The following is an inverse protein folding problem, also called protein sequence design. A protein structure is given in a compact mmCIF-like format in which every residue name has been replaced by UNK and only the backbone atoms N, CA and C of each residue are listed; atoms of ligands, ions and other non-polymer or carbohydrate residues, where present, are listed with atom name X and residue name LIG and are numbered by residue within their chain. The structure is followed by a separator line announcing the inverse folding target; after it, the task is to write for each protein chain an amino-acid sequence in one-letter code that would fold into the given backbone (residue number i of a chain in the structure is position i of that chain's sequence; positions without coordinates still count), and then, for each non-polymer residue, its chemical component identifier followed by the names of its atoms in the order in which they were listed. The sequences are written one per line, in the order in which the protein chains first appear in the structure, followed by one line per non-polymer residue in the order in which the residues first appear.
data_IF_103258023898
#
_entry.id   IF_103258023898
#
_cell.length_a   1.000
_cell.length_b   1.000
_cell.length_c   1.000
_cell.angle_alpha   90.00
_cell.angle_beta   90.00
_cell.angle_gamma   90.00
#
_symmetry.space_group_name_H-M   'P 1'
#
loop_
_entity.id
_entity.type
_entity.pdbx_description
1 polymer ?
#
# COMPACT_ATOMS: atom_id res chain seq x y z
N UNK A 1 9.87 51.67 52.18
CA UNK A 1 10.74 50.90 51.34
C UNK A 1 10.29 50.41 50.36
N UNK A 2 10.50 50.49 48.94
CA UNK A 2 9.96 50.34 47.77
C UNK A 2 10.67 49.19 47.30
N UNK A 3 9.61 48.51 46.04
CA UNK A 3 9.55 47.61 45.01
C UNK A 3 11.06 46.74 44.81
N UNK A 4 11.09 45.32 44.68
CA UNK A 4 12.22 44.66 43.74
C UNK A 4 11.48 43.52 43.46
N UNK A 5 10.48 44.04 42.56
CA UNK A 5 10.23 42.99 41.45
C UNK A 5 11.75 42.70 40.51
N UNK A 6 11.74 41.57 40.57
CA UNK A 6 12.78 41.25 39.47
C UNK A 6 12.73 40.60 38.45
N UNK A 7 13.10 40.25 37.06
CA UNK A 7 12.29 40.40 36.04
C UNK A 7 12.68 38.71 35.85
N UNK A 8 11.53 37.67 35.94
CA UNK A 8 11.81 36.56 34.96
C UNK A 8 11.28 37.30 33.27
N UNK A 9 11.85 37.28 32.44
CA UNK A 9 11.93 37.47 31.61
C UNK A 9 13.39 36.79 30.43
N UNK A 10 13.09 36.09 29.42
CA UNK A 10 14.07 35.59 28.57
C UNK A 10 14.38 33.99 28.84
N UNK A 11 13.44 33.28 28.72
CA UNK A 11 13.33 31.74 27.84
C UNK A 11 12.33 31.43 27.43
N UNK A 12 11.18 31.77 26.72
CA UNK A 12 10.10 31.69 26.09
C UNK A 12 10.69 32.16 24.49
N UNK A 13 11.48 32.29 24.25
CA UNK A 13 11.66 33.07 22.64
C UNK A 13 12.51 31.74 21.57
N UNK A 14 13.47 31.41 22.29
CA UNK A 14 13.94 30.15 21.60
C UNK A 14 13.59 29.09 21.57
N UNK A 15 12.49 28.35 22.23
CA UNK A 15 11.65 26.90 21.87
C UNK A 15 10.47 27.35 20.75
N UNK A 16 10.21 28.53 20.38
CA UNK A 16 9.23 28.51 19.24
C UNK A 16 9.68 28.73 17.81
N UNK A 17 11.49 28.57 17.06
CA UNK A 17 11.98 28.35 16.09
C UNK A 17 12.42 27.00 15.93
N UNK A 18 11.74 26.43 16.67
CA UNK A 18 12.09 24.77 16.26
C UNK A 18 10.55 24.11 16.32
N UNK A 19 9.77 24.84 15.35
CA UNK A 19 8.44 24.19 15.07
C UNK A 19 8.47 23.78 13.57
N UNK A 20 8.54 22.24 13.28
CA UNK A 20 8.28 21.99 11.91
C UNK A 20 9.63 21.78 11.06
N UNK A 21 10.73 20.68 11.84
CA UNK A 21 11.46 19.94 10.63
C UNK A 21 10.50 18.74 10.82
N UNK A 22 9.93 18.55 9.94
CA UNK A 22 8.98 17.39 9.41
C UNK A 22 9.72 16.61 8.96
N UNK A 23 9.84 14.97 9.38
CA UNK A 23 10.67 14.18 8.81
C UNK A 23 9.82 13.11 7.77
N UNK A 24 10.10 13.19 6.33
CA UNK A 24 9.14 12.61 5.21
C UNK A 24 10.22 11.12 5.25
N UNK A 25 9.39 10.21 5.01
CA UNK A 25 10.08 8.50 4.51
C UNK A 25 10.81 8.33 3.58
N UNK A 26 11.84 8.72 3.65
CA UNK A 26 12.92 9.18 2.15
C UNK A 26 12.34 10.38 2.13
N UNK A 27 13.27 11.60 1.98
CA UNK A 27 12.81 12.62 1.60
C UNK A 27 12.35 12.55 0.01
N UNK A 28 11.31 13.17 -0.67
CA UNK A 28 10.49 13.22 -1.45
C UNK A 28 11.51 12.90 -2.77
N UNK A 29 12.94 13.64 -2.89
CA UNK A 29 13.74 13.62 -3.90
C UNK A 29 14.57 12.25 -4.54
N UNK A 30 14.59 11.25 -3.21
CA UNK A 30 14.87 10.51 -3.35
C UNK A 30 14.29 9.10 -3.87
N UNK A 31 13.41 8.78 -3.72
CA UNK A 31 11.86 8.41 -4.39
C UNK A 31 12.17 8.62 -5.84
N UNK A 32 11.96 9.98 -6.03
CA UNK A 32 12.02 10.32 -7.47
C UNK A 32 13.20 9.73 -8.45
N UNK A 33 14.43 9.89 -7.51
CA UNK A 33 15.95 9.66 -8.15
C UNK A 33 15.98 7.70 -8.24
N UNK A 34 14.97 6.98 -7.36
CA UNK A 34 15.29 5.60 -7.36
C UNK A 34 14.53 5.27 -8.65
N UNK A 35 13.34 6.23 -8.52
CA UNK A 35 12.46 5.76 -9.99
C UNK A 35 13.10 6.24 -11.27
N UNK A 36 13.56 7.24 -11.40
CA UNK A 36 14.46 7.69 -12.79
C UNK A 36 15.52 6.27 -13.33
N UNK A 37 16.56 6.28 -11.66
CA UNK A 37 17.34 5.16 -12.12
C UNK A 37 16.86 4.05 -12.22
N UNK A 38 15.73 3.54 -11.69
CA UNK A 38 14.99 2.18 -12.44
C UNK A 38 14.55 2.03 -13.82
N UNK A 39 14.11 3.56 -14.25
CA UNK A 39 13.65 3.46 -15.50
C UNK A 39 14.87 3.31 -16.30
N UNK A 40 15.73 4.40 -15.97
CA UNK A 40 17.54 3.77 -17.02
C UNK A 40 17.55 2.82 -17.00
N UNK A 41 17.85 1.78 -16.34
CA UNK A 41 18.10 0.40 -15.58
C UNK A 41 17.45 -1.01 -16.71
N UNK A 42 16.49 -0.31 -16.97
CA UNK A 42 15.55 -0.63 -18.43
C UNK A 42 16.61 -1.10 -19.37
N UNK A 43 17.13 -0.19 -19.67
CA UNK A 43 17.48 0.40 -20.91
C UNK A 43 19.02 -0.25 -21.07
N UNK A 44 19.67 -0.25 -20.02
CA UNK A 44 20.87 -0.48 -19.83
C UNK A 44 20.91 -2.46 -20.19
N UNK A 45 19.76 -2.72 -19.40
CA UNK A 45 19.49 -4.55 -18.98
C UNK A 45 18.66 -4.72 -20.42
N UNK A 46 18.53 -4.23 -21.13
CA UNK A 46 17.71 -4.34 -22.82
C UNK A 46 16.37 -4.60 -22.78
N UNK A 47 15.38 -4.27 -21.18
CA UNK A 47 14.43 -4.42 -21.64
C UNK A 47 13.47 -2.94 -22.35
N UNK A 48 13.99 -3.04 -23.64
CA UNK A 48 14.22 -1.82 -24.08
C UNK A 48 12.24 -1.23 -24.69
N UNK A 49 11.58 -2.37 -24.74
CA UNK A 49 9.94 -1.60 -24.73
C UNK A 49 9.26 -1.47 -23.09
N UNK A 50 9.90 -1.77 -22.15
CA UNK A 50 9.19 -1.26 -20.79
C UNK A 50 9.56 0.15 -20.67
N UNK A 51 11.39 0.45 -20.86
CA UNK A 51 11.89 1.13 -20.98
C UNK A 51 10.98 2.84 -21.79
N UNK A 52 10.60 2.56 -23.40
CA UNK A 52 9.75 3.27 -24.00
C UNK A 52 8.78 3.86 -23.58
N UNK A 53 8.08 2.61 -22.82
CA UNK A 53 7.04 2.98 -22.10
C UNK A 53 7.24 4.26 -20.80
N UNK A 54 8.11 3.38 -19.75
CA UNK A 54 8.34 4.81 -18.58
C UNK A 54 8.65 5.91 -19.08
N UNK A 55 9.35 6.16 -20.22
CA UNK A 55 10.46 7.16 -20.72
C UNK A 55 9.53 8.51 -20.79
N UNK A 56 8.54 7.97 -21.33
CA UNK A 56 7.25 8.76 -21.80
C UNK A 56 6.40 9.85 -20.81
N UNK A 57 6.64 8.67 -19.44
CA UNK A 57 5.90 9.16 -18.13
C UNK A 57 6.99 9.21 -17.10
N UNK A 58 8.36 9.31 -17.36
CA UNK A 58 9.17 9.83 -15.98
C UNK A 58 8.97 10.90 -15.20
N UNK A 59 8.35 12.40 -15.82
CA UNK A 59 8.07 13.17 -15.36
C UNK A 59 6.87 13.13 -14.22
N UNK A 60 5.73 12.29 -14.51
CA UNK A 60 4.59 11.61 -14.06
C UNK A 60 4.67 11.05 -13.19
N UNK A 61 5.74 10.00 -13.21
CA UNK A 61 6.43 9.03 -12.60
C UNK A 61 7.20 9.26 -11.19
N UNK A 62 8.15 10.32 -11.51
CA UNK A 62 9.10 10.84 -10.66
C UNK A 62 7.78 12.23 -9.44
N UNK A 63 7.36 12.86 -9.73
CA UNK A 63 6.68 13.60 -9.19
C UNK A 63 5.31 13.06 -8.66
N UNK A 64 4.78 11.96 -9.30
CA UNK A 64 3.99 11.25 -8.28
C UNK A 64 4.85 10.04 -7.44
N UNK A 65 5.49 9.87 -7.24
CA UNK A 65 6.21 9.17 -5.88
C UNK A 65 6.65 9.34 -4.31
N UNK A 66 5.95 11.12 -4.74
CA UNK A 66 5.95 11.34 -3.36
C UNK A 66 4.62 11.52 -2.57
N UNK A 67 3.24 11.60 -3.69
CA UNK A 67 2.39 11.92 -2.83
C UNK A 67 1.64 10.93 -1.42
N UNK A 68 2.24 9.59 -1.05
CA UNK A 68 1.52 8.88 -0.67
C UNK A 68 2.00 9.02 0.88
N UNK A 69 3.64 10.42 0.82
CA UNK A 69 4.00 11.05 1.56
C UNK A 69 3.22 12.81 2.50
N UNK A 70 2.39 12.86 1.35
CA UNK A 70 1.67 14.46 1.48
C UNK A 70 0.25 14.37 2.14
N UNK A 71 0.26 15.23 3.20
CA UNK A 71 -0.95 15.33 4.18
C UNK A 71 -2.12 15.47 3.21
N UNK A 72 -3.27 14.14 3.80
CA UNK A 72 -4.67 14.69 3.24
C UNK A 72 -4.57 13.25 2.14
N UNK A 73 -3.26 12.47 1.76
CA UNK A 73 -3.32 11.63 1.11
C UNK A 73 -3.97 10.54 1.27
N UNK A 74 -4.12 9.59 0.28
CA UNK A 74 -5.59 8.26 0.84
C UNK A 74 -4.66 7.36 0.80
N UNK A 75 -3.12 6.90 0.87
CA UNK A 75 -2.10 6.57 1.08
C UNK A 75 -1.21 6.76 2.21
N UNK A 76 -1.70 7.89 2.76
CA UNK A 76 -0.70 8.73 4.09
C UNK A 76 -1.42 8.34 5.33
N UNK A 77 -0.39 7.91 6.15
CA UNK A 77 -1.34 6.98 7.25
C UNK A 77 0.15 6.18 7.82
N UNK A 78 -0.27 7.28 9.66
CA UNK A 78 0.51 6.99 10.42
C UNK A 78 0.87 5.41 10.71
N UNK A 79 2.35 4.71 10.40
CA UNK A 79 2.85 3.85 9.90
C UNK A 79 2.76 2.93 9.35
N UNK A 80 2.28 3.04 7.93
CA UNK A 80 1.41 2.63 6.65
C UNK A 80 2.70 2.16 5.80
N UNK A 81 3.51 2.63 5.77
CA UNK A 81 4.87 2.81 5.10
C UNK A 81 5.99 1.83 5.56
N UNK A 82 5.15 1.29 6.94
CA UNK A 82 6.05 0.32 6.87
C UNK A 82 6.25 -1.25 6.88
N UNK A 83 7.16 -2.13 6.56
CA UNK A 83 7.22 -3.84 6.67
C UNK A 83 7.98 -4.13 7.79
N UNK A 84 7.54 -4.21 8.38
CA UNK A 84 8.58 -4.37 9.62
C UNK A 84 8.95 -5.77 9.68
N UNK A 85 10.35 -6.47 9.97
CA UNK A 85 11.13 -7.34 9.91
C UNK A 85 11.19 -7.88 11.72
N UNK A 86 11.70 -6.18 12.50
CA UNK A 86 12.00 -6.31 13.42
C UNK A 86 11.74 -5.63 14.24
N UNK A 87 11.01 -5.02 15.77
CA UNK A 87 10.83 -4.18 16.69
C UNK A 87 11.75 -3.12 16.53
N UNK A 88 11.43 -2.13 17.35
CA UNK A 88 12.41 -0.85 17.33
C UNK A 88 13.78 -1.03 18.11
N UNK A 89 13.81 -2.48 18.95
CA UNK A 89 15.21 -3.00 19.54
C UNK A 89 15.88 -4.47 18.56
N UNK A 90 15.55 -4.03 17.39
CA UNK A 90 16.09 -4.90 16.30
C UNK A 90 15.96 -6.81 16.97
N UNK A 91 14.97 -6.82 17.49
CA UNK A 91 14.25 -8.38 17.61
C UNK A 91 13.40 -8.54 16.34
N UNK A 92 13.81 -9.93 15.86
CA UNK A 92 13.19 -10.27 14.63
C UNK A 92 11.86 -10.52 15.20
N UNK A 93 10.97 -10.27 14.87
CA UNK A 93 9.48 -10.56 15.02
C UNK A 93 9.06 -11.66 13.73
N UNK A 94 7.80 -12.36 14.28
CA UNK A 94 7.07 -13.32 13.42
C UNK A 94 6.46 -12.39 12.00
N UNK A 95 6.68 -12.87 11.02
CA UNK A 95 5.55 -12.60 10.22
C UNK A 95 4.67 -13.47 10.85
N UNK A 96 3.18 -12.45 10.54
CA UNK A 96 1.36 -13.13 10.29
C UNK A 96 1.71 -14.69 9.33
N UNK A 97 0.59 -15.46 9.62
CA UNK A 97 0.08 -15.88 8.74
C UNK A 97 0.02 -15.59 7.63
N UNK A 98 0.40 -16.49 6.29
CA UNK A 98 0.13 -16.50 5.19
C UNK A 98 1.93 -15.56 4.66
N UNK A 99 2.75 -14.54 5.36
CA UNK A 99 4.04 -14.55 4.93
C UNK A 99 3.98 -12.69 5.42
N UNK A 100 3.04 -12.26 5.73
CA UNK A 100 2.85 -10.36 5.74
C UNK A 100 3.24 -10.05 6.78
N UNK A 101 4.13 -9.13 6.88
CA UNK A 101 5.20 -8.27 8.13
C UNK A 101 4.22 -7.41 8.39
N UNK A 102 4.66 -6.72 10.42
CA UNK A 102 4.04 -5.98 10.86
C UNK A 102 4.22 -4.19 10.10
N UNK A 103 3.21 -3.65 10.38
CA UNK A 103 2.83 -2.21 10.28
C UNK A 103 3.93 -1.51 11.60
N UNK A 104 4.25 -0.14 10.88
CA UNK A 104 4.63 0.67 12.39
C UNK A 104 4.05 0.86 13.51
N UNK A 105 2.22 0.48 12.83
CA UNK A 105 1.39 0.58 14.31
C UNK A 105 1.37 -0.81 14.76
N UNK A 106 1.49 -1.61 14.72
CA UNK A 106 0.78 -3.03 15.03
C UNK A 106 1.31 -3.39 16.55
N UNK A 107 2.41 -3.27 16.79
CA UNK A 107 3.50 -3.27 17.98
C UNK A 107 3.28 -3.06 19.11
N UNK A 108 2.14 -1.55 19.10
CA UNK A 108 1.07 -1.29 20.35
C UNK A 108 -0.24 -2.49 19.89
N UNK A 109 -0.59 -3.03 19.49
CA UNK A 109 -1.56 -4.03 19.05
C UNK A 109 -1.69 -5.03 17.92
N UNK A 110 -1.12 -6.13 18.58
CA UNK A 110 -0.74 -6.73 17.96
C UNK A 110 -1.56 -7.97 17.05
N UNK A 111 -3.06 -8.02 17.73
CA UNK A 111 -3.95 -8.28 17.43
C UNK A 111 -5.08 -7.80 16.00
N UNK A 112 -4.01 -6.61 16.05
CA UNK A 112 -4.87 -5.80 14.61
C UNK A 112 -4.55 -5.70 13.79
N UNK A 113 -5.26 -6.12 12.03
CA UNK A 113 -4.56 -5.22 11.22
C UNK A 113 -4.52 -3.67 11.06
N UNK A 114 -3.14 -3.53 10.75
CA UNK A 114 -2.81 -2.20 10.02
C UNK A 114 -2.16 -2.33 8.94
N UNK A 115 -3.11 -1.44 7.55
CA UNK A 115 -2.40 -1.62 6.32
C UNK A 115 -0.67 -1.35 6.32
N UNK A 116 0.03 -1.86 5.56
CA UNK A 116 1.41 -2.15 5.62
C UNK A 116 1.62 -1.52 3.77
N UNK A 117 3.08 -1.35 3.77
CA UNK A 117 3.67 -0.54 2.85
C UNK A 117 3.63 -1.90 1.46
N UNK A 118 3.36 -3.26 1.78
CA UNK A 118 3.11 -3.94 1.07
C UNK A 118 1.51 -4.02 0.92
N UNK A 119 0.62 -3.86 1.52
CA UNK A 119 -0.72 -4.04 1.06
C UNK A 119 -1.29 -2.73 0.63
N UNK A 120 -0.29 -1.29 0.91
CA UNK A 120 -0.68 -0.60 -0.41
C UNK A 120 -0.17 -0.43 -2.20
N UNK A 121 1.12 -1.43 -1.68
CA UNK A 121 1.45 -1.57 -3.17
C UNK A 121 0.44 -2.80 -3.57
N UNK A 122 0.35 -3.39 -2.75
CA UNK A 122 -0.73 -4.64 -4.08
C UNK A 122 -2.18 -3.34 -4.08
N UNK A 123 -2.36 -3.09 -3.26
CA UNK A 123 -3.91 -2.15 -3.71
C UNK A 123 -3.49 -1.14 -5.23
N UNK A 124 -2.29 -0.40 -4.84
CA UNK A 124 -2.04 0.71 -6.06
C UNK A 124 -1.74 -0.19 -7.60
N UNK A 125 -0.55 -1.57 -6.86
CA UNK A 125 -0.65 -2.04 -8.69
C UNK A 125 -1.96 -2.70 -9.20
N UNK A 126 -2.88 -3.26 -8.31
CA UNK A 126 -4.37 -3.40 -8.91
C UNK A 126 -4.84 -1.93 -9.51
N UNK A 127 -4.83 -1.00 -9.26
CA UNK A 127 -5.29 0.30 -9.57
C UNK A 127 -4.49 0.74 -10.82
N UNK A 128 -3.38 0.21 -10.56
CA UNK A 128 -2.48 0.81 -11.88
C UNK A 128 -2.52 -0.29 -13.22
N UNK A 129 -2.67 -1.24 -13.10
CA UNK A 129 -3.24 -2.27 -14.05
C UNK A 129 -4.76 -1.93 -14.63
N UNK A 130 -5.56 -1.58 -13.71
CA UNK A 130 -7.50 -1.19 -14.25
C UNK A 130 -6.74 -0.16 -15.22
N UNK A 131 -6.14 1.22 -14.73
CA UNK A 131 -6.10 2.23 -15.25
C UNK A 131 -5.80 1.93 -16.67
N UNK A 132 -4.69 1.06 -17.02
CA UNK A 132 -3.72 1.11 -17.91
C UNK A 132 -4.77 0.34 -19.04
N UNK A 133 -5.65 -0.54 -18.68
CA UNK A 133 -6.16 -1.26 -19.53
C UNK A 133 -7.79 -0.67 -19.85
N UNK A 134 -8.09 0.59 -18.85
CA UNK A 134 -9.25 1.45 -19.54
C UNK A 134 -8.30 3.16 -20.27
N UNK A 135 -7.12 2.49 -20.71
CA UNK A 135 -6.65 3.19 -21.56
C UNK A 135 -6.27 4.83 -20.66
N UNK A 136 -5.63 4.47 -19.80
CA UNK A 136 -5.64 5.81 -19.00
C UNK A 136 -4.13 5.71 -18.96
N UNK A 137 -3.45 5.40 -19.42
CA UNK A 137 -2.19 5.19 -19.55
C UNK A 137 -1.46 5.96 -18.21
N UNK A 138 -1.72 7.50 -18.61
CA UNK A 138 -1.13 8.37 -17.52
C UNK A 138 -1.20 8.03 -15.82
N UNK A 139 -2.94 8.44 -15.95
CA UNK A 139 -3.57 7.94 -14.23
C UNK A 139 -2.62 6.15 -14.11
N UNK A 140 -2.26 5.76 -14.46
CA UNK A 140 -1.98 4.44 -14.68
C UNK A 140 -0.84 4.73 -14.13
N UNK A 141 -0.04 5.58 -14.74
CA UNK A 141 1.45 5.68 -14.12
C UNK A 141 1.08 6.50 -12.92
N UNK A 142 0.66 7.56 -12.68
CA UNK A 142 0.45 7.82 -10.88
C UNK A 142 0.66 6.74 -9.98
N UNK A 143 -0.52 5.31 -10.35
CA UNK A 143 -0.27 4.28 -9.55
C UNK A 143 0.79 3.35 -9.18
N UNK A 144 1.59 3.59 -10.57
CA UNK A 144 3.05 2.25 -10.79
C UNK A 144 3.87 3.52 -9.94
N UNK A 145 3.77 5.11 -10.21
CA UNK A 145 4.67 5.87 -8.91
C UNK A 145 4.38 5.79 -7.72
N UNK A 146 3.23 5.43 -6.91
CA UNK A 146 3.15 4.96 -5.87
C UNK A 146 3.44 3.61 -5.02
N UNK A 147 3.59 2.88 -6.17
CA UNK A 147 4.11 1.26 -5.71
C UNK A 147 5.84 1.17 -5.53
N UNK A 148 6.31 2.21 -6.39
CA UNK A 148 7.84 2.49 -6.26
C UNK A 148 7.70 3.12 -5.13
N UNK A 149 7.32 4.43 -4.28
CA UNK A 149 7.09 4.24 -3.55
C UNK A 149 7.30 3.41 -2.46
N UNK A 150 6.16 2.40 -2.15
CA UNK A 150 6.35 1.44 -0.87
C UNK A 150 7.57 0.56 -1.46
N UNK A 151 7.68 -0.10 -2.58
CA UNK A 151 9.03 -0.56 -2.69
C UNK A 151 10.34 0.09 -2.14
N UNK A 152 10.83 1.87 -2.64
CA UNK A 152 11.49 2.16 -2.06
C UNK A 152 11.98 2.43 -0.04
N UNK A 153 10.51 2.95 0.60
CA UNK A 153 10.26 2.75 1.63
C UNK A 153 10.33 1.05 2.58
N UNK A 154 9.92 -0.04 1.92
CA UNK A 154 10.51 -1.54 1.76
C UNK A 154 12.26 -1.49 1.82
N UNK A 155 12.64 -0.42 0.92
CA UNK A 155 14.40 -1.22 0.99
C UNK A 155 14.47 -0.03 2.20
N UNK A 156 13.97 0.73 2.62
CA UNK A 156 14.60 1.90 3.97
C UNK A 156 14.60 0.72 5.11
N UNK A 157 16.07 1.19 5.59
CA UNK A 157 15.82 0.11 7.02
C UNK A 157 14.90 0.84 8.36
N UNK A 158 15.50 2.06 8.51
CA UNK A 158 14.11 2.46 9.60
C UNK A 158 12.80 1.92 8.94
N UNK A 159 12.32 2.01 7.89
CA UNK A 159 10.88 1.62 7.32
C UNK A 159 10.89 0.09 7.72
N UNK A 160 12.01 -0.47 7.80
CA UNK A 160 11.86 -2.64 7.68
C UNK A 160 12.08 -2.83 9.35
N UNK A 161 12.51 -1.75 9.95
CA UNK A 161 12.79 -1.98 11.61
C UNK A 161 12.14 -0.83 12.76
N UNK A 162 10.91 -0.62 12.38
CA UNK A 162 10.26 0.23 13.16
C UNK A 162 10.68 1.59 13.62
N UNK A 163 11.91 2.01 12.71
CA UNK A 163 12.20 3.03 13.94
C UNK A 163 11.53 4.18 13.82
N UNK A 164 10.07 4.19 14.33
CA UNK A 164 9.27 5.00 13.40
C UNK A 164 9.44 6.72 13.91
N UNK A 165 9.17 7.63 13.47
CA UNK A 165 9.20 9.41 14.16
C UNK A 165 8.41 9.60 15.09
N UNK A 166 8.05 8.35 15.78
CA UNK A 166 7.08 8.36 17.65
C UNK A 166 7.73 7.91 18.02
N UNK A 167 9.17 6.94 18.03
CA UNK A 167 9.75 5.73 19.05
C UNK A 167 10.59 6.71 19.57
N UNK A 168 11.48 5.72 20.43
CA UNK A 168 12.67 6.37 21.35
C UNK A 168 13.83 6.24 20.45
N UNK A 169 13.85 5.95 19.16
CA UNK A 169 14.95 6.17 18.69
C UNK A 169 14.65 6.84 17.30
N UNK A 170 13.63 7.68 16.79
CA UNK A 170 13.33 9.29 16.27
C UNK A 170 14.31 9.58 15.52
N UNK A 171 15.25 9.99 16.68
CA UNK A 171 16.52 11.07 16.33
C UNK A 171 17.52 10.29 14.94
N UNK A 172 17.55 8.85 14.86
CA UNK A 172 18.43 7.39 14.42
C UNK A 172 17.35 7.43 13.11
N UNK A 173 15.90 7.35 13.16
CA UNK A 173 15.83 8.12 11.64
C UNK A 173 15.87 8.53 11.37
N UNK A 174 15.35 9.75 11.86
CA UNK A 174 15.80 11.29 11.42
C UNK A 174 16.80 11.33 10.81
N UNK A 175 18.21 11.14 11.39
CA UNK A 175 19.66 10.83 11.36
C UNK A 175 19.68 9.78 9.85
N UNK A 176 19.32 9.07 9.25
CA UNK A 176 19.51 8.18 8.53
C UNK A 176 19.35 9.09 7.03
N UNK A 177 17.70 9.41 7.05
CA UNK A 177 17.01 9.85 6.57
C UNK A 177 18.10 11.06 5.92
N UNK A 178 18.03 12.10 6.55
CA UNK A 178 18.56 13.42 6.43
C UNK A 178 19.91 13.62 5.71
N UNK A 179 20.92 12.47 5.94
CA UNK A 179 22.26 11.92 5.63
C UNK A 179 21.93 11.12 4.07
N UNK A 180 20.90 10.42 3.97
CA UNK A 180 20.42 9.85 2.63
C UNK A 180 20.03 11.07 1.49
N UNK A 181 19.31 11.91 2.36
CA UNK A 181 19.02 13.30 1.40
C UNK A 181 19.90 14.21 0.98
N UNK A 182 21.02 14.25 1.46
CA UNK A 182 22.46 14.73 0.95
C UNK A 182 23.89 13.73 0.06
N UNK A 183 23.66 12.62 0.32
CA UNK A 183 24.71 11.59 -0.77
C UNK A 183 23.95 10.93 -1.42
N UNK A 184 22.51 10.89 -1.82
CA UNK A 184 21.86 9.59 -2.62
C UNK A 184 22.00 10.01 -3.89
N UNK A 185 22.00 10.89 -4.40
CA UNK A 185 22.26 11.06 -5.61
C UNK A 185 24.18 10.64 -6.28
N UNK A 186 24.89 10.11 -5.13
CA UNK A 186 26.38 9.33 -6.15
C UNK A 186 25.43 7.72 -6.52
N UNK A 187 24.75 7.50 -5.78
CA UNK A 187 24.64 6.05 -5.91
C UNK A 187 23.93 5.40 -6.42
N UNK A 188 24.14 4.88 -7.77
CA UNK A 188 23.49 4.54 -8.77
C UNK A 188 23.79 2.87 -9.04
N UNK A 189 23.33 2.05 -9.19
CA UNK A 189 23.00 0.92 -9.58
C UNK A 189 22.99 0.87 -10.86
N UNK A 190 24.76 -0.34 -11.62
CA UNK A 190 25.29 -0.46 -13.03
C UNK A 190 23.90 -1.46 -13.55
N UNK A 191 23.28 -2.35 -12.93
CA UNK A 191 22.68 -3.15 -13.76
C UNK A 191 21.91 -3.75 -12.74
N UNK A 192 20.89 -4.25 -13.09
CA UNK A 192 19.54 -4.67 -12.09
C UNK A 192 20.15 -6.80 -12.20
N UNK A 193 19.81 -6.97 -11.06
CA UNK A 193 19.92 -7.98 -10.69
C UNK A 193 19.16 -8.87 -11.33
N UNK A 194 19.56 -10.00 -11.78
CA UNK A 194 19.09 -11.22 -12.52
C UNK A 194 17.87 -12.03 -12.10
N UNK A 195 18.35 -12.32 -10.39
CA UNK A 195 17.45 -13.12 -9.42
C UNK A 195 16.71 -11.65 -9.00
N UNK A 196 16.54 -10.85 -8.70
CA UNK A 196 15.29 -9.98 -8.28
C UNK A 196 14.32 -9.98 -9.63
N UNK A 197 15.07 -9.60 -11.05
CA UNK A 197 13.99 -9.44 -11.83
C UNK A 197 12.92 -11.58 -11.97
N UNK A 198 14.26 -12.39 -11.90
CA UNK A 198 13.51 -13.32 -11.53
C UNK A 198 12.10 -13.94 -10.61
N UNK A 199 12.64 -13.12 -9.43
CA UNK A 199 11.88 -13.03 -8.46
C UNK A 199 10.25 -12.24 -9.08
N UNK A 200 10.67 -11.08 -9.63
CA UNK A 200 9.50 -10.73 -9.87
C UNK A 200 8.24 -11.24 -10.84
N UNK A 201 9.38 -11.96 -11.74
CA UNK A 201 8.47 -12.86 -12.78
C UNK A 201 7.80 -13.82 -11.89
N UNK A 202 8.16 -14.54 -11.49
CA UNK A 202 8.10 -16.33 -10.76
C UNK A 202 6.52 -15.17 -9.29
N UNK A 203 7.33 -14.92 -8.89
CA UNK A 203 6.10 -14.31 -7.37
C UNK A 203 4.98 -14.34 -8.16
N UNK A 204 3.62 -14.70 -7.65
CA UNK A 204 2.20 -14.80 -7.88
C UNK A 204 2.06 -13.59 -7.60
N UNK A 205 2.18 -12.87 -6.35
CA UNK A 205 1.84 -12.09 -5.20
C UNK A 205 2.81 -11.13 -4.91
N UNK A 206 3.74 -10.73 -5.14
CA UNK A 206 4.94 -9.83 -4.49
C UNK A 206 4.97 -10.48 -3.28
N UNK A 207 4.84 -11.48 -2.56
CA UNK A 207 4.79 -12.07 -0.85
C UNK A 207 6.90 -12.33 -1.17
N UNK A 208 7.16 -13.42 -1.84
CA UNK A 208 8.24 -13.65 -1.65
C UNK A 208 9.69 -12.84 -2.23
N UNK A 209 9.32 -11.48 -2.91
CA UNK A 209 10.08 -10.84 -3.77
C UNK A 209 9.89 -9.26 -2.72
N UNK A 210 8.52 -8.86 -2.12
CA UNK A 210 8.98 -8.06 -0.52
C UNK A 210 9.36 -8.42 0.56
N UNK A 211 8.88 -9.71 0.65
CA UNK A 211 9.66 -10.22 1.97
C UNK A 211 11.29 -10.04 1.77
N UNK A 212 11.75 -10.68 0.62
CA UNK A 212 13.34 -10.55 0.54
C UNK A 212 14.00 -9.29 0.82
N UNK A 213 13.49 -8.33 0.18
CA UNK A 213 13.78 -7.15 0.30
C UNK A 213 13.80 -6.27 1.35
N UNK A 214 12.86 -6.71 1.99
CA UNK A 214 12.39 -6.11 3.82
C UNK A 214 13.24 -6.96 4.74
N UNK A 215 13.93 -8.31 4.29
CA UNK A 215 14.67 -9.18 5.06
C UNK A 215 16.19 -8.12 4.94
N UNK A 216 16.80 -7.97 3.83
CA UNK A 216 17.72 -7.08 3.24
C UNK A 216 18.03 -6.15 3.77
N UNK A 217 16.63 -5.45 3.93
CA UNK A 217 17.37 -4.15 4.19
C UNK A 217 17.14 -3.94 5.81
N UNK A 218 16.51 -5.34 6.94
CA UNK A 218 16.37 -4.74 8.11
C UNK A 218 17.66 -5.58 8.52
N UNK A 219 18.82 -5.71 7.83
CA UNK A 219 19.97 -6.56 8.49
C UNK A 219 21.04 -5.12 8.30
N UNK A 220 20.75 -4.10 8.33
CA UNK A 220 21.64 -2.91 8.06
C UNK A 220 21.05 -1.64 9.52
N UNK A 221 20.08 -2.60 10.11
CA UNK A 221 19.56 -2.29 11.70
C UNK A 221 20.90 -1.92 12.84
N UNK A 222 21.90 -2.52 12.46
CA UNK A 222 22.87 -2.32 14.23
C UNK A 222 23.61 -1.26 13.19
N UNK A 223 23.69 -0.40 12.16
CA UNK A 223 24.65 -0.17 11.38
C UNK A 223 24.19 1.63 11.57
N UNK A 224 22.72 1.13 11.25
CA UNK A 224 21.67 2.53 11.19
C UNK A 224 21.69 2.89 12.65
N UNK A 225 21.39 2.09 13.66
CA UNK A 225 21.19 2.70 15.00
C UNK A 225 22.11 3.05 15.43
N UNK A 226 23.58 1.83 15.68
CA UNK A 226 25.15 1.84 16.17
C UNK A 226 25.89 3.21 15.46
N UNK A 227 25.80 3.54 14.42
CA UNK A 227 26.54 4.09 12.81
C UNK A 227 27.62 5.20 14.08
N UNK A 228 28.65 5.29 14.07
CA UNK A 228 29.89 6.01 14.97
C UNK A 228 30.61 6.77 13.89
N UNK A 229 30.46 6.11 12.47
CA UNK A 229 31.42 6.73 11.33
C UNK A 229 30.22 6.90 10.27
N UNK A 230 30.70 8.25 9.70
CA UNK A 230 29.34 8.38 8.43
C UNK A 230 30.13 7.63 7.20
N UNK A 231 30.74 6.93 7.25
CA UNK A 231 31.72 6.22 5.81
C UNK A 231 31.13 4.93 5.41
N UNK A 232 30.73 4.39 6.87
CA UNK A 232 29.92 3.13 6.82
C UNK A 232 28.29 3.29 6.62
N UNK A 233 27.90 4.77 6.98
CA UNK A 233 26.38 5.07 6.64
C UNK A 233 26.34 5.37 5.45
N UNK A 234 27.00 5.88 4.49
CA UNK A 234 27.22 6.38 3.50
C UNK A 234 27.35 4.52 2.42
N UNK A 235 27.87 3.68 2.84
CA UNK A 235 27.83 1.99 1.92
C UNK A 235 26.73 1.15 2.56
N UNK A 236 25.78 1.99 3.71
CA UNK A 236 24.51 1.34 3.83
C UNK A 236 23.75 2.14 3.20
N UNK A 237 23.83 2.82 3.03
CA UNK A 237 22.85 3.95 1.96
C UNK A 237 23.03 3.36 0.79
N UNK A 238 23.93 3.58 -0.05
CA UNK A 238 24.84 2.87 -1.24
C UNK A 238 23.51 1.74 -1.49
N UNK A 239 24.07 0.62 -0.67
CA UNK A 239 23.67 -0.18 -0.98
C UNK A 239 22.04 -0.90 -0.81
N UNK A 240 21.69 -0.43 0.16
CA UNK A 240 19.77 0.35 0.05
C UNK A 240 19.06 1.07 -1.22
N UNK A 241 19.89 2.16 -1.23
CA UNK A 241 19.77 2.96 -3.13
C UNK A 241 19.62 2.11 -3.86
N UNK A 242 20.82 1.71 -3.86
CA UNK A 242 20.74 0.42 -5.35
C UNK A 242 20.43 -0.81 -5.59
N UNK A 243 19.66 -1.08 -4.42
CA UNK A 243 19.18 -2.12 -4.12
C UNK A 243 17.22 -1.61 -4.65
N UNK A 244 17.43 -0.73 -3.96
CA UNK A 244 16.17 -0.19 -3.72
C UNK A 244 15.25 -0.04 -6.06
N UNK A 245 16.61 0.40 -6.30
CA UNK A 245 16.62 0.68 -7.98
C UNK A 245 16.69 -0.49 -8.65
N UNK A 246 16.95 -1.22 -8.25
CA UNK A 246 17.07 -2.78 -8.87
C UNK A 246 15.46 -3.38 -8.70
N UNK A 247 15.01 -3.32 -7.15
CA UNK A 247 13.79 -3.70 -7.14
C UNK A 247 12.88 -2.81 -7.63
N UNK A 248 12.80 -1.43 -7.69
CA UNK A 248 11.91 -0.94 -8.54
C UNK A 248 11.61 -1.32 -10.15
N UNK A 249 13.18 -1.63 -10.85
CA UNK A 249 13.57 -2.00 -11.54
C UNK A 249 12.64 -3.28 -12.55
N UNK A 250 12.85 -4.10 -11.28
CA UNK A 250 12.29 -5.52 -11.25
C UNK A 250 10.57 -5.98 -11.56
N UNK A 251 10.23 -4.48 -10.65
CA UNK A 251 8.62 -4.23 -10.93
C UNK A 251 8.16 -3.74 -12.20
N UNK A 252 8.74 -2.80 -12.24
CA UNK A 252 8.48 -2.25 -13.83
C UNK A 252 8.06 -3.10 -15.15
N UNK A 253 9.40 -4.14 -15.67
CA UNK A 253 9.37 -5.13 -16.05
C UNK A 253 7.90 -6.23 -15.76
N UNK A 254 7.91 -6.45 -14.33
CA UNK A 254 6.51 -7.44 -14.04
C UNK A 254 5.40 -6.38 -14.43
N UNK A 255 5.00 -5.23 -13.83
CA UNK A 255 3.97 -4.31 -14.59
C UNK A 255 4.05 -4.28 -15.88
N UNK A 256 5.12 -4.04 -16.45
CA UNK A 256 4.94 -3.95 -17.90
C UNK A 256 4.42 -5.38 -18.72
N UNK A 257 4.92 -6.17 -18.33
CA UNK A 257 4.64 -7.66 -18.45
C UNK A 257 2.96 -7.73 -18.53
N UNK A 258 2.94 -7.97 -17.50
CA UNK A 258 1.09 -8.00 -16.86
C UNK A 258 0.45 -7.40 -17.57
N UNK A 259 0.22 -5.95 -17.48
CA UNK A 259 -0.67 -4.90 -18.62
C UNK A 259 -0.27 -5.19 -20.11
N UNK A 260 0.68 -5.64 -20.68
CA UNK A 260 0.53 -6.30 -22.32
C UNK A 260 -0.22 -7.52 -22.33
N UNK A 261 0.16 -8.48 -21.53
CA UNK A 261 -0.41 -9.70 -21.61
C UNK A 261 -1.46 -9.39 -21.01
N UNK A 262 -2.48 -8.66 -20.87
CA UNK A 262 -3.61 -8.64 -20.20
C UNK A 262 -4.43 -9.07 -18.82
N UNK A 263 -2.98 -9.41 -17.62
CA UNK A 263 -3.41 -10.19 -16.97
C UNK A 263 -4.90 -9.66 -16.49
N UNK A 264 -5.79 -10.65 -15.39
CA UNK A 264 -7.03 -10.54 -14.61
C UNK A 264 -6.74 -9.22 -14.26
N UNK A 265 -7.05 -8.29 -14.73
CA UNK A 265 -8.00 -7.16 -14.05
C UNK A 265 -9.37 -6.99 -13.17
N UNK A 266 -9.51 -6.83 -12.44
CA UNK A 266 -10.76 -6.43 -12.14
C UNK A 266 -11.13 -5.03 -12.72
N UNK A 267 -12.71 -4.80 -13.20
CA UNK A 267 -13.20 -3.71 -12.93
C UNK A 267 -12.66 -2.79 -14.13
N UNK A 268 -12.72 -3.35 -15.14
CA UNK A 268 -13.16 -2.89 -16.41
C UNK A 268 -14.49 -2.42 -16.82
N UNK A 269 -14.68 -2.12 -15.82
CA UNK A 269 -16.69 -1.47 -16.58
C UNK A 269 -17.59 -2.71 -16.53
N UNK A 270 -16.86 -3.87 -16.75
CA UNK A 270 -17.96 -5.34 -16.53
C UNK A 270 -18.71 -5.73 -15.76
N UNK A 271 -19.61 -6.56 -15.88
CA UNK A 271 -20.76 -6.90 -14.73
C UNK A 271 -20.05 -8.25 -13.89
N UNK A 272 -19.65 -7.70 -13.10
CA UNK A 272 -19.47 -9.43 -12.26
C UNK A 272 -20.56 -9.74 -10.79
N UNK A 273 -20.57 -11.16 -10.66
CA UNK A 273 -21.10 -11.86 -9.75
C UNK A 273 -19.89 -11.86 -8.51
N UNK A 274 -19.81 -11.07 -7.32
CA UNK A 274 -19.33 -11.53 -6.67
C UNK A 274 -19.43 -12.12 -4.90
N UNK A 275 -18.34 -13.92 -5.01
CA UNK A 275 -18.64 -14.64 -4.24
C UNK A 275 -17.54 -14.39 -3.17
N UNK A 276 -18.25 -14.85 -2.04
CA UNK A 276 -17.05 -14.81 -0.50
C UNK A 276 -16.83 -16.31 -1.33
N UNK A 277 -15.46 -16.07 -0.56
CA UNK A 277 -14.50 -17.75 -0.58
C UNK A 277 -14.98 -18.83 0.27
N UNK A 278 -14.84 -18.17 1.80
CA UNK A 278 -15.65 -19.01 2.98
C UNK A 278 -16.53 -19.71 2.47
N UNK A 279 -17.99 -18.94 2.54
CA UNK A 279 -19.06 -19.44 2.54
C UNK A 279 -19.77 -19.53 1.00
N UNK A 280 -19.29 -19.46 0.06
CA UNK A 280 -19.55 -19.40 -1.13
C UNK A 280 -20.61 -18.85 -1.36
N UNK A 281 -21.30 -17.52 -0.94
CA UNK A 281 -22.36 -16.53 -0.98
C UNK A 281 -22.06 -15.67 -1.92
N UNK A 282 -23.09 -15.07 -2.46
CA UNK A 282 -22.58 -14.46 -3.57
C UNK A 282 -23.71 -12.38 -2.86
N UNK A 283 -23.01 -11.60 -3.00
CA UNK A 283 -23.44 -10.63 -2.34
C UNK A 283 -24.42 -10.25 -3.52
N UNK A 284 -26.04 -9.60 -2.52
CA UNK A 284 -27.00 -9.46 -3.51
C UNK A 284 -27.74 -7.98 -2.65
N UNK A 285 -28.43 -7.37 -3.35
CA UNK A 285 -29.31 -6.11 -2.86
C UNK A 285 -30.75 -6.40 -2.74
N UNK A 286 -30.75 -6.39 -0.97
CA UNK A 286 -32.32 -6.77 -0.72
C UNK A 286 -33.73 -5.50 -0.79
N UNK A 287 -34.76 -6.18 -1.26
CA UNK A 287 -35.68 -4.88 -1.27
C UNK A 287 -36.65 -5.60 0.11
N UNK A 288 -37.31 -4.65 1.07
CA UNK A 288 -37.96 -4.61 1.77
C UNK A 288 -38.93 -4.60 1.68
N UNK A 289 -40.91 -4.96 2.44
CA UNK A 289 -41.63 -5.20 1.55
C UNK A 289 -42.37 -3.29 1.92
N UNK A 290 -41.33 -2.54 2.90
CA UNK A 290 -41.75 -1.10 3.20
C UNK A 290 -40.97 -0.16 1.84
N UNK A 291 -40.82 -0.49 0.86
CA UNK A 291 -40.06 0.40 -0.02
C UNK A 291 -38.58 0.87 0.22
N UNK A 292 -38.69 0.82 1.62
CA UNK A 292 -36.79 1.13 2.15
C UNK A 292 -36.38 0.11 1.56
N UNK A 293 -35.24 0.45 0.97
CA UNK A 293 -33.67 -0.25 0.96
C UNK A 293 -33.19 -0.63 1.99
N UNK A 294 -32.57 -1.99 2.38
CA UNK A 294 -31.69 -2.42 2.99
C UNK A 294 -30.92 -2.86 2.55
N UNK A 295 -29.57 -3.27 3.60
CA UNK A 295 -28.23 -3.03 3.35
C UNK A 295 -28.19 -4.57 2.37
N UNK A 296 -26.92 -4.44 1.77
CA UNK A 296 -26.44 -5.72 0.76
C UNK A 296 -25.97 -6.82 1.58
N UNK A 297 -27.18 -8.52 1.46
CA UNK A 297 -26.67 -9.28 2.17
C UNK A 297 -26.41 -10.30 1.28
N UNK A 298 -25.86 -11.66 1.54
CA UNK A 298 -25.60 -13.06 1.57
C UNK A 298 -26.23 -13.58 0.80
N UNK A 299 -26.60 -14.25 -0.32
CA UNK A 299 -27.60 -15.01 -1.43
C UNK A 299 -26.33 -16.47 -0.92
N UNK A 300 -27.52 -17.57 -0.78
CA UNK A 300 -26.61 -18.57 -0.56
C UNK A 300 -26.57 -19.43 -1.78
N UNK A 301 -25.40 -20.07 -2.22
CA UNK A 301 -25.22 -20.99 -2.67
C UNK A 301 -24.65 -22.33 -2.80
N UNK A 302 -25.73 -22.81 -1.69
CA UNK A 302 -25.82 -24.05 -1.45
C UNK A 302 -26.78 -24.77 -2.23
N UNK A 303 -27.60 -24.07 -3.10
CA UNK A 303 -28.44 -24.54 -4.11
C UNK A 303 -27.64 -23.47 -5.55
N UNK A 304 -26.68 -24.17 -6.57
CA UNK A 304 -26.68 -23.88 -7.68
C UNK A 304 -27.28 -24.22 -8.26
N UNK A 305 -28.80 -24.54 -8.08
CA UNK A 305 -30.24 -24.35 -8.68
C UNK A 305 -30.94 -23.42 -7.92
N UNK A 306 -30.81 -22.58 -7.28
CA UNK A 306 -31.60 -21.11 -6.84
C UNK A 306 -31.09 -20.77 -8.04
N UNK A 307 -32.12 -20.29 -9.02
CA UNK A 307 -31.11 -19.40 -10.08
C UNK A 307 -30.56 -18.12 -9.51
N UNK A 308 -29.37 -18.21 -10.23
CA UNK A 308 -28.48 -16.39 -10.43
C UNK A 308 -29.41 -15.38 -10.61
N UNK A 309 -30.75 -15.34 -10.78
CA UNK A 309 -31.50 -14.48 -11.18
C UNK A 309 -31.82 -13.76 -9.98
N UNK A 310 -31.61 -14.53 -8.75
CA UNK A 310 -32.15 -13.82 -7.46
C UNK A 310 -30.58 -12.77 -6.90
N UNK A 311 -29.85 -13.16 -7.70
CA UNK A 311 -27.97 -12.52 -7.11
C UNK A 311 -28.50 -11.57 -8.03
N UNK A 312 -27.87 -10.29 -7.77
CA UNK A 312 -27.43 -8.90 -8.21
C UNK A 312 -25.94 -9.07 -8.94
N UNK A 313 -25.80 -8.97 -10.22
CA UNK A 313 -24.66 -8.81 -11.04
C UNK A 313 -24.05 -7.09 -10.76
N UNK A 314 -22.97 -6.86 -10.33
CA UNK A 314 -23.04 -5.58 -10.25
C UNK A 314 -21.74 -5.26 -11.00
N UNK A 315 -21.61 -4.00 -11.47
CA UNK A 315 -21.11 -2.91 -12.93
C UNK A 315 -19.93 -2.46 -11.40
N UNK A 316 -18.74 -2.49 -11.56
CA UNK A 316 -17.68 -1.35 -11.21
C UNK A 316 -17.18 -0.82 -12.09
N UNK A 317 -17.28 0.70 -11.10
CA UNK A 317 -16.49 2.07 -11.75
C UNK A 317 -15.50 2.79 -10.43
N UNK A 318 -14.58 2.47 -11.04
CA UNK A 318 -13.09 3.19 -9.99
C UNK A 318 -13.01 4.72 -10.14
N UNK A 319 -12.68 5.20 -9.05
CA UNK A 319 -12.32 6.21 -8.68
C UNK A 319 -11.16 6.78 -8.98
N UNK A 320 -11.28 8.23 -8.77
CA UNK A 320 -9.56 8.53 -9.03
C UNK A 320 -8.52 8.61 -7.95
N UNK A 321 -8.69 7.88 -6.82
CA UNK A 321 -7.92 7.60 -5.95
C UNK A 321 -7.92 6.06 -5.73
N UNK A 322 -8.48 4.95 -6.88
CA UNK A 322 -8.08 3.86 -7.42
C UNK A 322 -9.33 2.67 -6.47
N UNK A 323 -10.17 3.44 -6.04
CA UNK A 323 -11.02 2.87 -5.02
C UNK A 323 -12.43 2.33 -5.97
N UNK A 324 -13.02 1.24 -5.46
CA UNK A 324 -13.85 0.68 -6.73
C UNK A 324 -15.20 1.00 -6.17
N UNK A 325 -16.41 1.00 -6.92
CA UNK A 325 -17.29 1.70 -6.33
C UNK A 325 -18.65 0.17 -7.03
N UNK A 326 -19.32 -0.20 -6.33
CA UNK A 326 -19.86 -1.50 -6.86
C UNK A 326 -21.05 -1.05 -7.02
N UNK A 327 -21.80 -1.18 -7.90
CA UNK A 327 -23.37 -0.61 -8.28
C UNK A 327 -24.06 -1.70 -9.21
N UNK A 328 -25.44 -2.08 -8.57
CA UNK A 328 -26.16 -3.20 -8.89
C UNK A 328 -26.95 -2.28 -9.93
N UNK A 329 -27.89 -3.79 -11.03
CA UNK A 329 -28.78 -3.17 -11.79
C UNK A 329 -29.45 -2.14 -11.51
N UNK A 330 -30.48 -2.32 -10.31
CA UNK A 330 -31.21 -1.13 -9.91
C UNK A 330 -30.46 0.21 -9.49
N UNK A 331 -29.51 -0.15 -10.02
CA UNK A 331 -28.37 1.29 -9.50
C UNK A 331 -28.70 1.48 -8.02
N UNK A 332 -28.23 0.59 -7.37
CA UNK A 332 -27.83 0.36 -5.72
C UNK A 332 -26.11 0.35 -5.58
N UNK A 333 -25.92 1.26 -4.87
CA UNK A 333 -24.34 0.96 -4.42
C UNK A 333 -24.45 0.04 -2.99
N UNK A 334 -23.26 -1.23 -3.43
CA UNK A 334 -22.81 -1.83 -2.40
C UNK A 334 -22.45 -1.43 -0.97
N UNK A 335 -23.30 -1.07 0.31
CA UNK A 335 -22.62 -0.56 1.19
C UNK A 335 -22.74 -0.72 2.69
N UNK A 336 -22.15 -1.54 3.30
CA UNK A 336 -21.47 -2.07 4.36
C UNK A 336 -21.84 -1.00 5.81
N UNK A 337 -23.13 -0.58 6.29
CA UNK A 337 -23.25 0.43 7.69
C UNK A 337 -21.62 -0.14 8.79
N UNK A 338 -21.35 0.36 9.45
CA UNK A 338 -20.94 0.59 10.43
C UNK A 338 -22.01 0.51 11.66
N UNK A 339 -22.21 -0.65 12.21
CA UNK A 339 -23.05 -0.94 13.55
C UNK A 339 -23.46 0.26 14.13
N UNK A 340 -22.58 1.72 14.60
CA UNK A 340 -22.58 2.18 15.76
C UNK A 340 -22.85 3.62 15.36
N UNK A 341 -23.08 3.99 13.99
CA UNK A 341 -23.25 5.63 13.87
C UNK A 341 -24.41 5.90 13.49
N UNK A 342 -25.30 6.31 14.21
CA UNK A 342 -26.82 6.96 14.50
C UNK A 342 -27.20 8.07 13.52
N UNK A 343 -26.29 8.06 12.28
CA UNK A 343 -26.54 9.36 10.81
C UNK A 343 -26.57 7.96 9.65
N UNK A 344 -27.85 8.51 9.30
CA UNK A 344 -28.41 7.84 7.59
C UNK A 344 -27.50 8.80 6.52
N UNK A 345 -26.22 8.89 6.57
CA UNK A 345 -25.13 9.32 5.71
C UNK A 345 -25.22 8.23 4.75
N UNK A 346 -26.25 7.99 3.15
CA UNK A 346 -26.20 7.19 2.41
C UNK A 346 -24.59 7.52 1.51
N UNK A 347 -23.17 6.82 2.58
CA UNK A 347 -22.00 7.08 1.51
C UNK A 347 -21.74 5.68 0.82
N UNK A 348 -21.67 6.16 -0.75
CA UNK A 348 -21.62 4.83 -1.18
C UNK A 348 -19.77 4.29 -0.81
N UNK A 349 -19.63 3.30 -0.69
CA UNK A 349 -18.37 2.44 -0.04
C UNK A 349 -17.58 2.40 -1.03
N UNK A 350 -16.42 2.98 -0.78
CA UNK A 350 -14.70 2.66 -2.29
C UNK A 350 -14.31 1.53 -1.32
N UNK A 351 -13.73 0.98 -2.40
CA UNK A 351 -12.84 -0.65 -1.93
C UNK A 351 -11.83 -0.42 -2.50
N UNK A 352 -10.72 -0.14 -1.70
CA UNK A 352 -9.39 -0.77 -2.37
C UNK A 352 -9.59 -2.05 -2.67
N UNK A 353 -9.06 -2.95 -4.34
CA UNK A 353 -8.98 -4.09 -4.37
C UNK A 353 -7.48 -4.52 -4.17
N UNK A 354 -6.85 -5.54 -3.05
CA UNK A 354 -5.58 -6.28 -3.63
C UNK A 354 -6.04 -7.71 -4.04
N UNK A 355 -5.34 -8.27 -4.96
CA UNK A 355 -5.33 -9.65 -5.19
C UNK A 355 -4.35 -10.32 -3.82
N UNK A 356 -5.01 -11.70 -3.46
CA UNK A 356 -4.81 -13.06 -2.46
C UNK A 356 -3.97 -14.06 -3.10
N UNK A 357 -3.91 -15.38 -2.53
CA UNK A 357 -4.13 -16.41 -3.44
C UNK A 357 -5.54 -17.28 -3.46
N UNK A 358 -6.32 -16.35 -2.92
CA UNK A 358 -7.87 -17.13 -2.45
C UNK A 358 -8.81 -15.99 -3.42
N UNK A 359 -8.13 -15.40 -4.12
CA UNK A 359 -9.11 -14.27 -4.85
C UNK A 359 -8.61 -12.74 -4.81
N UNK A 360 -9.24 -11.89 -3.79
CA UNK A 360 -9.46 -10.25 -3.64
C UNK A 360 -9.95 -10.04 -1.99
N UNK A 361 -8.94 -9.26 -1.81
CA UNK A 361 -9.24 -8.45 -0.25
C UNK A 361 -10.15 -6.98 -1.09
N UNK A 362 -11.39 -6.83 -0.08
CA UNK A 362 -11.92 -5.64 -0.40
C UNK A 362 -11.64 -4.30 0.87
N UNK A 363 -10.19 -3.84 1.03
CA UNK A 363 -10.37 -2.55 2.10
C UNK A 363 -11.46 -1.37 1.98
N UNK A 364 -11.90 -0.85 3.01
CA UNK A 364 -12.94 -0.33 2.79
C UNK A 364 -12.58 1.34 3.05
N UNK A 365 -12.94 2.27 2.29
CA UNK A 365 -12.61 3.39 2.36
C UNK A 365 -13.01 3.83 3.62
N UNK A 366 -13.97 3.97 4.03
CA UNK A 366 -14.82 4.56 5.42
C UNK A 366 -13.71 4.32 6.80
N UNK A 367 -13.45 3.08 6.72
CA UNK A 367 -11.90 2.76 7.70
C UNK A 367 -10.92 3.10 7.66
N UNK A 368 -10.54 4.43 6.49
CA UNK A 368 -9.05 4.43 6.05
C UNK A 368 -8.25 3.50 5.19
N UNK A 369 -9.28 2.46 4.54
CA UNK A 369 -8.71 1.12 4.09
C UNK A 369 -8.12 -0.23 5.57
N UNK A 370 -8.67 0.67 6.59
CA UNK A 370 -7.73 -0.47 7.88
C UNK A 370 -8.94 -1.60 8.02
N UNK A 371 -9.77 -1.61 7.31
CA UNK A 371 -10.80 -3.00 7.35
C UNK A 371 -11.12 -3.63 6.28
N UNK A 372 -11.48 -5.19 6.39
CA UNK A 372 -11.23 -5.45 5.08
C UNK A 372 -12.69 -5.84 4.96
N UNK A 373 -13.62 -5.93 3.90
CA UNK A 373 -14.95 -6.71 3.83
C UNK A 373 -15.26 -7.79 4.02
N UNK A 374 -15.90 -8.52 4.71
CA UNK A 374 -16.27 -9.93 5.17
C UNK A 374 -17.48 -10.72 5.62
N UNK A 375 -17.47 -11.90 5.85
CA UNK A 375 -18.88 -12.39 6.35
C UNK A 375 -18.96 -13.35 7.62
N UNK A 376 -19.76 -12.88 8.42
CA UNK A 376 -19.96 -13.08 10.02
C UNK A 376 -20.98 -14.05 10.14
N UNK A 377 -21.16 -14.75 10.46
CA UNK A 377 -22.87 -15.29 10.70
C UNK A 377 -23.99 -15.05 9.67
N UNK A 378 -23.46 -15.20 8.21
CA UNK A 378 -24.46 -14.94 7.60
C UNK A 378 -24.24 -13.16 7.40
N UNK A 379 -23.98 -12.42 7.61
CA UNK A 379 -24.04 -11.37 7.70
C UNK A 379 -22.51 -10.39 6.81
N UNK A 380 -22.79 -9.09 5.85
CA UNK A 380 -21.24 -8.38 5.89
C UNK A 380 -20.65 -7.72 7.09
N UNK A 381 -19.50 -7.82 7.00
CA UNK A 381 -19.24 -7.02 8.45
C UNK A 381 -17.84 -6.07 7.82
N UNK A 382 -17.14 -5.53 8.47
CA UNK A 382 -15.98 -4.75 8.40
C UNK A 382 -15.04 -5.22 9.75
N UNK A 383 -13.95 -5.87 9.20
CA UNK A 383 -13.10 -6.16 10.15
C UNK A 383 -11.06 -6.36 9.99
N UNK A 384 -10.50 -6.55 10.81
CA UNK A 384 -9.07 -6.20 10.43
C UNK A 384 -8.82 -7.32 9.78
N UNK A 385 -7.83 -6.95 8.81
CA UNK A 385 -7.30 -8.25 8.00
C UNK A 385 -6.73 -9.60 8.42
N UNK A 386 -7.53 -10.71 7.91
CA UNK A 386 -6.60 -12.11 8.40
C UNK A 386 -6.32 -12.61 7.34
N UNK A 387 -5.31 -12.80 6.45
CA UNK A 387 -5.19 -13.02 5.20
C UNK A 387 -5.03 -14.34 5.75
N UNK A 388 -5.28 -15.12 6.53
CA UNK A 388 -5.42 -16.73 6.90
C UNK A 388 -7.21 -16.93 6.57
N UNK A 389 -8.27 -15.84 6.94
CA UNK A 389 -9.33 -15.91 7.42
C UNK A 389 -10.05 -16.14 5.89
N UNK A 390 -10.57 -17.03 5.33
CA UNK A 390 -11.41 -17.23 4.45
C UNK A 390 -12.70 -16.40 4.14
N UNK A 391 -13.24 -16.05 4.72
CA UNK A 391 -14.47 -14.90 5.02
C UNK A 391 -13.70 -13.57 4.61
N UNK A 392 -12.74 -13.49 4.37
CA UNK A 392 -11.87 -11.92 4.13
C UNK A 392 -11.81 -11.85 2.71
N UNK A 393 -11.98 -13.15 1.72
CA UNK A 393 -11.64 -13.37 0.23
C UNK A 393 -12.92 -13.22 -0.74
N UNK A 394 -12.86 -12.68 -1.38
CA UNK A 394 -13.64 -12.41 -2.77
C UNK A 394 -13.29 -12.80 -3.79
N UNK A 395 -14.27 -13.67 -4.48
CA UNK A 395 -14.06 -14.10 -5.87
C UNK A 395 -14.86 -13.23 -6.70
N UNK A 396 -14.32 -12.57 -8.08
CA UNK A 396 -15.21 -11.82 -8.84
C UNK A 396 -15.70 -12.98 -10.21
N UNK A 397 -16.36 -12.87 -10.29
CA UNK A 397 -16.96 -14.07 -11.64
C UNK A 397 -17.61 -13.15 -12.32
N UNK A 398 -17.08 -13.32 -13.98
CA UNK A 398 -18.10 -12.63 -15.12
C UNK A 398 -19.28 -12.88 -14.93
N UNK A 399 -20.54 -12.27 -15.13
CA UNK A 399 -22.13 -11.85 -15.28
C UNK A 399 -22.53 -12.59 -16.75
#
# INVERSE_FOLDING_TARGET
MLKKTTAVLSAVVVATALTNQKAYAWKSPTHEYIALKAIELLKVDGYIDAYELYSKYEDTIASHTQKPDYKGDFDKGKGWHYYCVTDVHGNVQKASQSGYRMSGKNLLSPSRYCRTARTIFEDNYQSALTFYKAGDIEKAMQFVARCVHMIADIGCTPHTTNLTLTSVMNSKHKRYEYHTSSVFTRFEAKHGDADVYDMFMKDKLFGDCLNTLSDISANSYDTVVKAPEESLLDETIENAVCLAQQYVAGFLVRFYTDAINGKVNLLDGGRYYIRNVQTGKYLSVLMTRSGKAYNCHLANAKRVTQSLENCSAFICSINDDGSYIFTAENNRILSAKPYTVSEQKKLSFGFKAGETPNGFRLSDKLSSYNAVLCVEEDKLALKAYNPDELSHHWVFEKA
#
